data_IF_954857460624
#
_entry.id   IF_954857460624
#
_cell.length_a   1.000
_cell.length_b   1.000
_cell.length_c   1.000
_cell.angle_alpha   90.00
_cell.angle_beta   90.00
_cell.angle_gamma   90.00
#
_symmetry.space_group_name_H-M   'P 1'
#
loop_
_entity.id
_entity.type
_entity.pdbx_description
1 polymer ?
#
# COMPACT_ATOMS: atom_id res chain seq x y z
N UNK A 1 22.13 -17.77 -9.91
CA UNK A 1 20.96 -17.18 -11.41
C UNK A 1 19.44 -17.17 -10.62
N UNK A 2 18.85 -18.22 -9.95
CA UNK A 2 17.09 -18.04 -9.75
C UNK A 2 17.20 -17.33 -8.09
N UNK A 3 18.29 -17.08 -7.45
CA UNK A 3 18.48 -16.12 -6.60
C UNK A 3 18.66 -14.97 -6.77
N UNK A 4 19.24 -14.62 -7.48
CA UNK A 4 19.49 -12.81 -7.88
C UNK A 4 18.12 -12.56 -8.31
N UNK A 5 17.71 -13.13 -9.25
CA UNK A 5 16.28 -12.72 -9.96
C UNK A 5 15.11 -12.66 -8.92
N UNK A 6 15.42 -13.80 -8.13
CA UNK A 6 14.53 -13.18 -6.60
C UNK A 6 15.05 -12.32 -5.72
N UNK A 7 15.72 -11.66 -5.59
CA UNK A 7 16.28 -10.69 -5.07
C UNK A 7 15.99 -9.16 -5.56
N UNK A 8 16.14 -9.62 -6.45
CA UNK A 8 16.07 -8.48 -7.80
C UNK A 8 14.76 -7.94 -7.61
N UNK A 9 13.72 -8.92 -7.83
CA UNK A 9 12.22 -8.60 -7.47
C UNK A 9 11.84 -8.53 -6.26
N UNK A 10 12.44 -8.73 -5.31
CA UNK A 10 12.10 -8.35 -4.03
C UNK A 10 12.54 -7.21 -3.61
N UNK A 11 13.98 -6.69 -4.51
CA UNK A 11 14.10 -5.29 -4.09
C UNK A 11 13.09 -4.15 -5.03
N UNK A 12 12.67 -4.45 -6.05
CA UNK A 12 11.74 -3.96 -6.85
C UNK A 12 10.51 -4.00 -6.27
N UNK A 13 10.21 -4.69 -5.49
CA UNK A 13 8.51 -4.96 -5.07
C UNK A 13 8.86 -3.91 -3.95
N UNK A 14 9.78 -4.23 -2.69
CA UNK A 14 9.62 -3.02 -1.59
C UNK A 14 9.81 -1.64 -1.81
N UNK A 15 11.09 -1.52 -3.34
CA UNK A 15 11.08 -0.01 -3.87
C UNK A 15 9.59 0.58 -4.61
N UNK A 16 9.10 -0.36 -4.82
CA UNK A 16 7.24 0.30 -4.97
C UNK A 16 6.57 0.51 -4.41
N UNK A 17 6.97 -0.30 -3.37
CA UNK A 17 5.97 -0.03 -2.07
C UNK A 17 5.99 1.41 -1.41
N UNK A 18 7.75 1.58 -1.17
CA UNK A 18 8.34 2.74 -0.51
C UNK A 18 7.49 4.19 -1.43
N UNK A 19 7.74 3.62 -2.89
CA UNK A 19 6.83 4.86 -3.87
C UNK A 19 5.71 5.56 -3.60
N UNK A 20 4.65 4.24 -3.27
CA UNK A 20 3.05 4.17 -3.24
C UNK A 20 3.04 5.24 -1.85
N UNK A 21 3.85 4.39 -0.78
CA UNK A 21 3.73 5.16 0.51
C UNK A 21 3.95 6.82 0.32
N UNK A 22 4.98 6.88 -0.63
CA UNK A 22 5.31 8.42 -0.69
C UNK A 22 4.32 9.51 -1.27
N UNK A 23 3.60 8.96 -2.29
CA UNK A 23 2.94 9.29 -3.10
C UNK A 23 1.53 8.97 -2.16
N UNK A 24 1.13 8.67 -1.66
CA UNK A 24 0.07 8.73 -0.25
C UNK A 24 0.33 9.74 0.50
N UNK A 25 1.29 9.93 1.21
CA UNK A 25 1.50 10.97 1.91
C UNK A 25 1.25 12.28 1.11
N UNK A 26 2.08 12.68 0.07
CA UNK A 26 2.08 13.53 -0.57
C UNK A 26 0.41 14.03 -1.39
N UNK A 27 -0.33 13.20 -1.67
CA UNK A 27 -1.52 13.46 -2.19
C UNK A 27 -2.15 13.40 -0.77
N UNK A 28 -1.64 12.80 0.37
CA UNK A 28 -2.80 13.24 1.88
C UNK A 28 -2.34 14.76 2.12
N UNK A 29 -1.39 15.17 1.70
CA UNK A 29 -1.14 16.63 2.23
C UNK A 29 -1.17 18.14 0.97
N UNK A 30 -1.37 17.37 -0.11
CA UNK A 30 -2.18 18.48 -1.16
C UNK A 30 -3.77 18.34 -1.32
N UNK A 31 -4.21 17.32 -0.64
CA UNK A 31 -6.22 16.81 -0.52
C UNK A 31 -6.38 17.26 0.34
N UNK A 32 -5.63 17.02 1.49
CA UNK A 32 -6.58 17.60 3.11
C UNK A 32 -5.97 18.90 3.69
N UNK A 33 -6.88 19.87 3.71
CA UNK A 33 -6.59 20.89 4.78
C UNK A 33 -6.17 20.79 6.21
N UNK A 34 -5.31 21.60 6.71
CA UNK A 34 -4.50 21.55 7.88
C UNK A 34 -5.20 20.83 8.68
N UNK A 35 -6.20 21.09 9.42
CA UNK A 35 -6.98 20.13 10.38
C UNK A 35 -7.47 18.99 10.59
N UNK A 36 -7.27 18.28 8.54
CA UNK A 36 -7.55 16.96 8.77
C UNK A 36 -6.44 15.95 7.96
N UNK A 37 -5.45 16.51 7.62
CA UNK A 37 -3.73 15.58 7.51
C UNK A 37 -3.73 15.20 8.30
N UNK A 38 -3.67 15.52 10.06
CA UNK A 38 -2.95 14.29 10.80
C UNK A 38 -4.13 13.79 11.37
N UNK A 39 -5.11 13.43 10.87
CA UNK A 39 -6.33 12.43 11.10
C UNK A 39 -6.15 11.70 9.88
N UNK A 40 -5.79 11.91 8.70
CA UNK A 40 -5.65 11.35 7.06
C UNK A 40 -4.05 10.32 7.54
N UNK A 41 -3.25 11.00 7.84
CA UNK A 41 -2.00 10.02 8.00
C UNK A 41 -1.92 9.25 9.17
N UNK A 42 -3.02 9.53 10.19
CA UNK A 42 -3.08 8.53 12.02
C UNK A 42 -3.91 7.37 11.08
N UNK A 43 -4.85 7.95 10.40
CA UNK A 43 -6.18 6.47 9.94
C UNK A 43 -5.16 5.60 8.77
N UNK A 44 -4.17 6.14 7.72
CA UNK A 44 -3.22 5.32 7.15
C UNK A 44 -1.99 4.50 7.66
N UNK A 45 -2.02 5.34 8.96
CA UNK A 45 -0.84 4.20 9.81
C UNK A 45 -2.12 2.78 10.32
N UNK A 46 -2.95 3.24 11.24
CA UNK A 46 -3.49 2.49 11.33
C UNK A 46 -3.73 1.31 10.71
N UNK A 47 -4.54 1.69 9.69
CA UNK A 47 -4.59 0.58 8.35
C UNK A 47 -3.42 0.07 7.66
N UNK A 48 -2.08 0.37 8.00
CA UNK A 48 -0.91 -0.54 7.62
C UNK A 48 -0.75 -1.45 8.74
N UNK A 49 -1.22 -0.88 10.34
CA UNK A 49 -1.06 -1.89 11.52
C UNK A 49 -1.71 -2.95 11.29
N UNK A 50 -3.21 -2.73 11.21
CA UNK A 50 -4.13 -3.84 10.47
C UNK A 50 -3.34 -4.60 9.35
N UNK A 51 -3.03 -4.30 8.56
CA UNK A 51 -2.10 -5.01 7.35
C UNK A 51 -1.34 -5.73 7.80
N UNK A 52 -0.19 -5.35 9.18
CA UNK A 52 0.68 -5.70 9.61
C UNK A 52 0.29 -6.97 10.46
N UNK A 53 -1.28 -7.19 11.24
CA UNK A 53 -1.74 -7.82 12.10
C UNK A 53 -2.56 -9.34 11.35
N UNK A 54 -2.74 -9.10 10.32
CA UNK A 54 -3.41 -9.66 9.27
C UNK A 54 -2.39 -11.14 8.70
N UNK A 55 -1.12 -10.08 8.07
CA UNK A 55 -0.11 -10.81 7.36
C UNK A 55 0.35 -12.17 8.08
N UNK A 56 0.89 -12.46 9.38
CA UNK A 56 0.50 -13.57 10.21
C UNK A 56 -0.24 -14.49 10.05
N UNK A 57 -1.69 -14.12 10.50
CA UNK A 57 -2.99 -14.80 10.32
C UNK A 57 -3.06 -15.30 8.79
N UNK A 58 -2.87 -14.49 7.73
CA UNK A 58 -2.72 -15.27 6.49
C UNK A 58 -1.30 -16.38 6.66
N UNK A 59 -0.48 -16.22 7.04
CA UNK A 59 0.51 -17.34 7.08
C UNK A 59 0.50 -18.10 7.62
N UNK A 60 -0.68 -18.31 8.22
CA UNK A 60 -0.80 -19.56 9.34
C UNK A 60 -1.55 -20.40 8.86
N UNK A 61 -2.59 -19.83 8.19
CA UNK A 61 -3.94 -20.63 6.80
C UNK A 61 -2.96 -21.08 5.54
N UNK A 62 -1.97 -21.05 5.74
CA UNK A 62 -1.17 -21.76 4.68
C UNK A 62 -0.61 -23.13 4.68
N UNK A 63 -0.80 -23.59 6.04
CA UNK A 63 -0.45 -24.84 6.73
C UNK A 63 -1.77 -25.48 6.24
N UNK A 64 -2.93 -25.36 6.18
CA UNK A 64 -4.01 -25.47 5.48
C UNK A 64 -4.78 -25.70 3.77
N UNK A 65 -3.91 -24.44 3.44
CA UNK A 65 -4.56 -23.69 1.76
C UNK A 65 -3.09 -23.32 1.24
N UNK A 66 -2.05 -23.85 0.87
CA UNK A 66 -1.13 -23.38 0.43
C UNK A 66 -0.96 -22.44 -0.69
N UNK A 67 -2.16 -22.48 -1.57
CA UNK A 67 -2.34 -21.38 -2.70
C UNK A 67 -2.77 -20.26 -2.28
N UNK A 68 -3.73 -20.24 -1.02
CA UNK A 68 -3.83 -18.99 -0.37
C UNK A 68 -3.17 -17.64 -0.06
N UNK A 69 -2.30 -17.94 0.71
CA UNK A 69 -1.29 -16.92 1.22
C UNK A 69 -0.58 -15.68 -0.27
N UNK A 70 -0.30 -16.97 -1.29
CA UNK A 70 -0.09 -16.06 -2.30
C UNK A 70 -0.79 -15.19 -3.13
N UNK A 71 -2.21 -15.91 -3.21
CA UNK A 71 -3.16 -15.48 -3.81
C UNK A 71 -3.48 -14.28 -2.84
N UNK A 72 -3.93 -14.34 -1.85
CA UNK A 72 -3.76 -12.97 -1.11
C UNK A 72 -2.61 -12.08 -0.93
N UNK A 73 -1.71 -11.73 -0.87
CA UNK A 73 -0.72 -11.27 -1.25
C UNK A 73 -0.28 -10.75 -2.64
N UNK A 74 -0.85 -11.38 -3.75
CA UNK A 74 -0.87 -10.63 -5.01
C UNK A 74 -2.22 -10.14 -5.68
N UNK A 75 -3.93 -10.52 -4.94
CA UNK A 75 -4.72 -10.00 -5.23
C UNK A 75 -5.06 -8.65 -4.44
N UNK A 76 -4.53 -8.43 -2.92
CA UNK A 76 -4.85 -7.41 -2.68
C UNK A 76 -4.32 -5.96 -2.55
N UNK A 77 -3.16 -6.01 -3.39
CA UNK A 77 -2.28 -5.02 -3.86
C UNK A 77 -2.87 -4.55 -5.43
N UNK A 78 -3.17 -5.75 -6.04
CA UNK A 78 -4.13 -4.76 -7.45
C UNK A 78 -5.22 -4.45 -6.92
N UNK A 79 -5.86 -4.77 -6.25
CA UNK A 79 -7.11 -3.80 -6.00
C UNK A 79 -7.22 -2.89 -5.01
N UNK A 80 -6.18 -2.76 -4.54
CA UNK A 80 -5.47 -1.65 -4.19
C UNK A 80 -5.36 -0.45 -5.22
N UNK A 81 -4.38 -1.00 -6.52
CA UNK A 81 -3.96 -0.46 -7.30
C UNK A 81 -4.92 0.29 -8.30
N UNK A 82 -5.90 -0.39 -9.03
CA UNK A 82 -7.16 -0.33 -9.06
C UNK A 82 -7.80 1.16 -8.64
N UNK A 83 -8.18 0.44 -7.33
CA UNK A 83 -8.83 1.79 -6.64
C UNK A 83 -8.16 3.40 -6.55
N UNK A 84 -6.75 2.97 -6.29
CA UNK A 84 -5.85 3.93 -6.89
C UNK A 84 -5.78 4.83 -8.12
N UNK A 85 -6.09 3.51 -9.11
CA UNK A 85 -6.64 4.52 -10.41
C UNK A 85 -7.76 5.39 -10.76
N UNK A 86 -8.84 5.28 -9.55
CA UNK A 86 -9.91 6.17 -9.39
C UNK A 86 -9.68 7.52 -8.55
N UNK A 87 -8.73 7.70 -8.05
CA UNK A 87 -8.50 8.83 -7.58
C UNK A 87 -8.27 10.38 -8.50
N UNK A 88 -8.93 11.28 -8.14
CA UNK A 88 -8.47 12.67 -8.78
C UNK A 88 -6.93 12.75 -8.81
N UNK A 89 -6.42 13.27 -10.29
CA UNK A 89 -5.32 13.81 -10.34
C UNK A 89 -4.79 15.22 -9.65
N UNK A 90 -4.11 15.56 -8.54
CA UNK A 90 -4.34 16.45 -8.11
C UNK A 90 -3.04 17.48 -8.75
N UNK A 91 -2.03 17.19 -9.58
CA UNK A 91 -1.56 17.75 -10.53
C UNK A 91 -1.97 18.93 -11.03
N UNK A 92 -1.66 20.17 -10.58
CA UNK A 92 -1.93 21.39 -10.99
C UNK A 92 -3.72 22.04 -10.86
N UNK A 93 -3.75 21.66 -9.63
CA UNK A 93 -5.12 21.97 -8.46
C UNK A 93 -4.37 23.02 -7.91
N UNK A 94 -5.02 24.24 -7.40
CA UNK A 94 -4.87 25.46 -6.76
C UNK A 94 -5.10 24.60 -5.49
N UNK A 95 -4.49 24.72 -4.25
CA UNK A 95 -4.63 24.31 -3.40
C UNK A 95 -5.84 24.59 -2.26
N UNK A 96 -6.77 24.22 -1.53
CA UNK A 96 -7.75 24.43 -0.74
C UNK A 96 -7.03 25.34 0.32
N UNK A 97 -6.85 26.64 0.62
CA UNK A 97 -6.34 27.40 1.84
C UNK A 97 -7.41 26.87 3.24
#
# INVERSE_FOLDING_TARGET
ELQTVRTALAVIGKGCLSASFNCVFLYTTELYPTPIRQTGLGFGSTMARVGGIVAPLVKMMDEYYPFLPPAVYGVAPVVAAMAAGFLPETLNTPLPD
#
